data_IF_732769352736
#
_entry.id   IF_732769352736
#
_cell.length_a   1.000
_cell.length_b   1.000
_cell.length_c   1.000
_cell.angle_alpha   90.00
_cell.angle_beta   90.00
_cell.angle_gamma   90.00
#
_symmetry.space_group_name_H-M   'P 1'
#
loop_
_entity.id
_entity.type
_entity.pdbx_description
1 polymer ?
#
# COMPACT_ATOMS: atom_id res chain seq x y z
N UNK A 1 -9.83 -37.07 -16.45
CA UNK A 1 -11.40 -36.06 -16.09
C UNK A 1 -10.77 -34.94 -15.99
N UNK A 2 -10.90 -33.86 -16.69
CA UNK A 2 -10.68 -32.08 -16.80
C UNK A 2 -11.44 -32.25 -15.09
N UNK A 3 -10.43 -31.32 -14.46
CA UNK A 3 -11.20 -30.64 -12.83
C UNK A 3 -12.61 -30.33 -13.24
N UNK A 4 -13.95 -30.67 -13.06
CA UNK A 4 -15.21 -29.89 -13.61
C UNK A 4 -15.30 -28.90 -12.70
N UNK A 5 -14.37 -28.21 -12.13
CA UNK A 5 -14.72 -26.91 -11.64
C UNK A 5 -14.20 -25.54 -12.25
N UNK A 6 -15.12 -25.12 -12.51
CA UNK A 6 -15.27 -23.86 -13.37
C UNK A 6 -14.29 -22.80 -12.63
N UNK A 7 -13.26 -22.39 -13.56
CA UNK A 7 -12.16 -21.74 -12.87
C UNK A 7 -12.53 -20.32 -12.80
N UNK A 8 -13.86 -19.87 -13.04
CA UNK A 8 -13.79 -18.58 -12.87
C UNK A 8 -14.58 -18.20 -11.72
N UNK A 9 -15.25 -19.68 -11.46
CA UNK A 9 -16.31 -19.51 -9.97
C UNK A 9 -15.43 -19.87 -8.94
N UNK A 10 -14.26 -20.25 -8.99
CA UNK A 10 -13.18 -20.88 -8.29
C UNK A 10 -12.31 -19.23 -7.97
N UNK A 11 -12.06 -18.81 -8.66
CA UNK A 11 -11.57 -17.48 -8.54
C UNK A 11 -12.20 -16.67 -7.82
N UNK A 12 -13.86 -16.42 -7.54
CA UNK A 12 -14.78 -15.55 -7.46
C UNK A 12 -14.69 -16.01 -5.76
N UNK A 13 -14.74 -17.27 -5.38
CA UNK A 13 -15.18 -17.91 -4.28
C UNK A 13 -13.71 -17.36 -3.11
N UNK A 14 -12.39 -17.61 -4.19
CA UNK A 14 -11.08 -17.41 -3.63
C UNK A 14 -11.45 -16.05 -3.29
N UNK A 15 -11.57 -14.80 -3.84
CA UNK A 15 -11.72 -13.48 -3.63
C UNK A 15 -12.51 -12.96 -2.68
N UNK A 16 -13.91 -13.81 -2.74
CA UNK A 16 -14.66 -13.08 -1.30
C UNK A 16 -14.18 -13.37 -0.34
N UNK A 17 -13.44 -14.91 -0.28
CA UNK A 17 -12.92 -15.26 1.09
C UNK A 17 -11.63 -14.11 1.42
N UNK A 18 -10.64 -14.01 0.46
CA UNK A 18 -9.44 -13.10 0.89
C UNK A 18 -10.38 -11.58 1.49
N UNK A 19 -11.44 -11.01 0.91
CA UNK A 19 -12.07 -10.19 0.97
C UNK A 19 -12.27 -9.68 2.49
N UNK A 20 -13.35 -11.18 3.16
CA UNK A 20 -13.91 -11.39 4.04
C UNK A 20 -12.29 -11.38 5.01
N UNK A 21 -11.44 -12.07 4.92
CA UNK A 21 -10.18 -11.98 5.61
C UNK A 21 -9.91 -10.73 6.06
N UNK A 22 -10.03 -9.89 5.06
CA UNK A 22 -9.41 -8.62 5.38
C UNK A 22 -10.24 -7.76 5.87
N UNK A 23 -11.60 -7.24 6.33
CA UNK A 23 -12.55 -6.67 6.57
C UNK A 23 -12.20 -7.17 8.22
N UNK A 24 -12.04 -8.84 8.42
CA UNK A 24 -12.16 -9.28 9.40
C UNK A 24 -10.88 -8.79 10.35
N UNK A 25 -9.67 -8.59 9.99
CA UNK A 25 -8.67 -7.75 10.20
C UNK A 25 -8.53 -5.97 10.46
N UNK A 26 -9.13 -5.75 9.92
CA UNK A 26 -9.43 -4.58 9.55
C UNK A 26 -10.63 -3.94 10.98
N UNK A 27 -11.47 -4.83 11.14
CA UNK A 27 -12.15 -4.39 12.58
C UNK A 27 -11.69 -5.03 13.56
N UNK A 28 -10.79 -5.88 13.47
CA UNK A 28 -10.62 -6.49 14.67
C UNK A 28 -8.80 -7.09 14.76
N UNK A 29 -8.57 -5.96 14.84
CA UNK A 29 -7.09 -6.03 15.11
C UNK A 29 -6.25 -6.10 16.25
N UNK A 30 -4.71 -6.76 16.41
CA UNK A 30 -3.90 -7.34 17.27
C UNK A 30 -4.52 -5.93 18.33
N UNK A 31 -4.42 -5.64 19.83
CA UNK A 31 -4.47 -4.80 20.96
C UNK A 31 -2.92 -4.19 21.57
N UNK A 32 -2.31 -5.66 21.28
CA UNK A 32 -0.35 -5.84 21.57
C UNK A 32 -0.03 -4.61 20.52
N UNK A 33 0.24 -4.49 19.56
CA UNK A 33 0.92 -4.19 18.48
C UNK A 33 0.80 -2.41 18.19
N UNK A 34 2.00 -1.77 17.70
CA UNK A 34 1.48 -0.54 17.51
C UNK A 34 1.25 -0.06 16.19
N UNK A 35 -0.03 0.21 16.20
CA UNK A 35 -0.96 0.36 14.83
C UNK A 35 -0.55 1.65 13.84
N UNK A 36 0.77 1.81 13.94
CA UNK A 36 1.14 2.82 12.47
C UNK A 36 0.48 2.95 11.11
N UNK A 37 0.10 3.61 10.68
CA UNK A 37 -0.31 3.67 9.31
C UNK A 37 0.58 4.59 8.56
N UNK A 38 1.16 3.74 7.74
CA UNK A 38 2.23 4.14 6.65
C UNK A 38 1.25 4.33 4.93
N UNK A 39 1.42 4.94 4.13
CA UNK A 39 0.99 4.66 2.96
C UNK A 39 2.51 5.50 1.43
N UNK A 40 2.88 4.40 0.80
CA UNK A 40 3.74 4.93 -0.21
C UNK A 40 3.63 5.69 -1.41
N UNK A 41 4.12 7.06 -1.38
CA UNK A 41 3.97 7.71 -3.01
C UNK A 41 5.45 7.97 -3.54
N UNK A 42 5.58 8.27 -4.96
CA UNK A 42 6.35 8.59 -5.63
C UNK A 42 6.49 9.31 -6.27
N UNK A 43 7.33 10.07 -6.89
CA UNK A 43 7.21 11.38 -7.81
C UNK A 43 8.19 11.35 -8.95
N UNK A 44 7.85 11.40 -9.96
CA UNK A 44 8.74 11.10 -10.63
C UNK A 44 9.28 12.29 -11.32
N UNK A 45 10.87 12.19 -11.55
CA UNK A 45 11.79 13.23 -11.94
C UNK A 45 12.40 13.09 -12.87
N UNK A 46 12.45 14.10 -14.23
CA UNK A 46 13.15 13.63 -15.24
C UNK A 46 14.56 14.22 -15.08
N UNK A 47 15.31 13.39 -15.12
CA UNK A 47 17.25 13.85 -15.19
C UNK A 47 17.23 14.02 -16.77
N UNK A 48 18.43 15.52 -17.04
CA UNK A 48 19.01 15.35 -18.11
C UNK A 48 20.46 15.85 -18.01
N UNK A 49 21.19 15.48 -18.90
CA UNK A 49 22.39 14.91 -18.79
C UNK A 49 23.64 15.40 -20.21
N UNK A 50 24.61 16.23 -19.99
CA UNK A 50 25.14 16.85 -21.03
C UNK A 50 26.77 16.37 -20.88
N UNK A 51 27.49 16.04 -22.19
CA UNK A 51 28.68 15.63 -22.20
C UNK A 51 29.75 16.33 -22.64
N UNK A 52 30.56 15.99 -21.45
CA UNK A 52 31.77 16.96 -21.58
C UNK A 52 33.09 16.55 -21.95
N UNK A 53 33.58 16.49 -23.30
CA UNK A 53 34.34 16.02 -24.15
C UNK A 53 36.20 16.32 -23.57
N UNK A 54 36.15 17.44 -22.77
CA UNK A 54 37.73 17.71 -21.97
C UNK A 54 37.53 16.84 -21.40
N UNK A 55 36.66 16.24 -20.51
CA UNK A 55 36.31 15.22 -18.91
C UNK A 55 36.34 13.59 -19.80
N UNK A 56 35.36 13.74 -20.79
CA UNK A 56 35.52 12.46 -21.29
C UNK A 56 34.40 11.89 -20.54
N UNK A 57 33.29 13.12 -19.82
CA UNK A 57 32.52 12.16 -19.32
C UNK A 57 30.89 12.81 -19.26
N UNK A 58 29.87 12.21 -18.73
CA UNK A 58 28.39 12.77 -19.29
C UNK A 58 28.20 13.25 -17.72
N UNK A 59 27.91 14.56 -16.97
CA UNK A 59 27.93 15.74 -16.42
C UNK A 59 26.24 15.39 -16.34
N UNK A 60 25.33 15.66 -14.87
CA UNK A 60 23.74 16.07 -14.84
C UNK A 60 23.63 17.46 -15.03
N UNK A 61 23.39 17.50 -16.24
CA UNK A 61 22.90 18.97 -16.44
C UNK A 61 21.70 19.52 -15.82
N UNK A 62 20.07 19.09 -15.42
CA UNK A 62 19.46 19.01 -15.17
C UNK A 62 18.40 17.76 -14.15
N UNK A 63 17.52 18.62 -13.23
CA UNK A 63 16.44 17.82 -12.69
C UNK A 63 15.18 18.07 -12.35
N UNK A 64 14.42 18.37 -13.29
CA UNK A 64 13.11 18.62 -13.30
C UNK A 64 12.17 17.70 -12.66
N UNK A 65 11.20 17.97 -11.48
CA UNK A 65 9.80 16.94 -11.44
C UNK A 65 8.80 17.00 -12.18
N UNK A 66 8.56 15.79 -13.10
CA UNK A 66 7.42 15.89 -13.89
C UNK A 66 5.74 15.43 -13.30
N UNK A 67 6.08 14.51 -12.29
CA UNK A 67 4.89 14.60 -11.60
C UNK A 67 4.49 14.94 -10.13
N UNK A 68 3.45 15.35 -9.74
CA UNK A 68 2.84 16.10 -8.36
C UNK A 68 2.80 14.75 -7.73
N UNK A 69 3.30 15.39 -6.09
CA UNK A 69 3.30 14.46 -4.94
C UNK A 69 1.35 14.28 -4.49
N UNK A 70 0.88 13.04 -4.80
CA UNK A 70 -0.37 12.47 -4.64
C UNK A 70 -0.63 11.58 -3.22
N UNK A 71 -1.55 11.57 -2.18
CA UNK A 71 -1.66 10.90 -1.58
C UNK A 71 -2.01 9.55 -1.99
N UNK A 72 -1.32 8.61 -1.41
CA UNK A 72 -1.70 7.53 -2.00
C UNK A 72 -2.96 6.70 -1.81
N UNK A 73 -3.59 6.33 -2.44
CA UNK A 73 -4.64 5.78 -2.36
C UNK A 73 -5.26 4.42 -1.31
N UNK A 74 -4.07 3.40 -1.48
CA UNK A 74 -3.58 2.40 -0.26
C UNK A 74 -2.86 2.43 0.68
N UNK A 75 -3.23 2.42 1.92
CA UNK A 75 -2.33 2.17 3.00
C UNK A 75 -1.94 1.02 3.39
N UNK A 76 -1.12 0.52 4.81
CA UNK A 76 -1.09 -0.30 5.96
C UNK A 76 -0.27 -0.17 7.19
N UNK A 77 -1.16 -1.05 7.79
CA UNK A 77 -0.12 -1.05 9.11
C UNK A 77 0.98 -1.62 9.65
N UNK A 78 1.80 -1.31 10.62
CA UNK A 78 2.50 -2.20 10.76
C UNK A 78 2.23 -3.15 11.06
N UNK A 79 0.74 -3.41 11.44
CA UNK A 79 0.25 -4.74 12.38
C UNK A 79 0.28 -6.04 11.21
N UNK A 80 0.48 -5.40 9.80
CA UNK A 80 0.48 -6.30 8.70
C UNK A 80 -0.91 -6.12 8.04
N UNK A 81 -1.54 -5.66 8.53
CA UNK A 81 -2.92 -5.28 7.67
C UNK A 81 -2.47 -4.37 6.30
N UNK A 82 -2.60 -4.94 4.92
CA UNK A 82 -2.40 -3.96 3.87
C UNK A 82 -3.56 -3.96 2.57
N UNK A 83 -3.62 -2.83 1.87
CA UNK A 83 -4.36 -2.40 1.10
C UNK A 83 -5.65 -1.61 1.78
N UNK A 84 -5.64 -0.84 2.48
CA UNK A 84 -6.68 -0.31 3.16
C UNK A 84 -6.47 0.76 2.42
N UNK A 85 -8.21 1.53 2.23
CA UNK A 85 -8.72 2.97 1.95
C UNK A 85 -8.08 3.63 3.10
N UNK A 86 -8.05 4.96 3.13
CA UNK A 86 -8.05 5.99 4.03
C UNK A 86 -8.88 5.83 5.37
N UNK A 87 -10.45 5.44 4.92
CA UNK A 87 -11.61 5.26 5.69
C UNK A 87 -11.16 4.24 6.87
N UNK A 88 -10.93 2.62 5.51
CA UNK A 88 -10.24 1.33 6.07
C UNK A 88 -9.27 1.27 7.51
N UNK A 89 -8.65 2.61 7.11
CA UNK A 89 -7.40 2.51 8.05
C UNK A 89 -7.78 3.13 9.17
N UNK A 90 -8.56 4.28 9.20
CA UNK A 90 -9.14 4.93 10.19
C UNK A 90 -9.92 4.60 10.81
N UNK A 91 -10.86 2.96 10.76
CA UNK A 91 -11.13 2.09 11.12
C UNK A 91 -10.70 1.31 12.13
N UNK A 92 -9.59 0.94 11.22
CA UNK A 92 -8.72 0.17 12.08
C UNK A 92 -8.24 0.34 13.16
N UNK A 93 -7.32 2.08 13.22
CA UNK A 93 -7.22 2.51 14.34
C UNK A 93 -7.68 3.10 15.48
N UNK A 94 -9.18 3.15 14.90
CA UNK A 94 -10.34 3.06 16.02
C UNK A 94 -10.41 1.93 16.92
N UNK A 95 -11.13 0.67 15.95
CA UNK A 95 -10.63 -0.66 16.57
C UNK A 95 -9.56 -0.75 17.86
N UNK A 96 -8.24 -0.80 16.91
CA UNK A 96 -7.04 -0.60 17.97
C UNK A 96 -7.17 -0.20 19.33
N UNK A 97 -7.39 1.51 19.04
CA UNK A 97 -7.71 2.24 20.52
C UNK A 97 -8.78 1.98 21.29
N UNK A 98 -10.27 1.21 20.70
CA UNK A 98 -11.22 0.65 21.74
C UNK A 98 -10.50 -0.77 22.36
N UNK A 99 -9.78 -1.05 21.68
CA UNK A 99 -9.02 -2.55 22.40
C UNK A 99 -8.17 -2.54 23.27
N UNK A 100 -7.03 -1.17 23.29
CA UNK A 100 -6.20 -1.33 24.10
C UNK A 100 -6.85 -0.36 25.19
N UNK A 101 -7.91 -0.15 25.31
CA UNK A 101 -8.49 1.12 26.17
C UNK A 101 -9.53 -0.02 27.21
N UNK A 102 -9.67 -1.07 27.32
CA UNK A 102 -10.30 -2.23 27.70
C UNK A 102 -9.67 -2.85 28.75
N UNK A 103 -8.76 -2.31 29.00
CA UNK A 103 -7.23 -3.10 30.57
C UNK A 103 -8.07 -2.03 31.94
#
# INVERSE_FOLDING_TARGET
MSDERDPEATLDEWKETMRAEHAEAIANPDPDEDHRIEGVTQVSHRATFEYDPDADSLERDGIEQVDELTEPELLSCDCGVRGMTIEEAREHVRAAREQSGQE
#
